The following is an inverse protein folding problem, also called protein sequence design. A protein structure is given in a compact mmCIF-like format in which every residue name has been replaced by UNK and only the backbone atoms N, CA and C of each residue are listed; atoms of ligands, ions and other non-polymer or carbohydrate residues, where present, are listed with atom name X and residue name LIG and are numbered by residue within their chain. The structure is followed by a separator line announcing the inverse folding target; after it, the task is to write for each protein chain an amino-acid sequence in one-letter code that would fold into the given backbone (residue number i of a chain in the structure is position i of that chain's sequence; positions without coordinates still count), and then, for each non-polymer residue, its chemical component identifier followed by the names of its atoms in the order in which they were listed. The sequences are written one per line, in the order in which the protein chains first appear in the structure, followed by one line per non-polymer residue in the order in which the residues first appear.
data_IF_324221791770
#
_entry.id   IF_324221791770
#
_cell.length_a   1.000
_cell.length_b   1.000
_cell.length_c   1.000
_cell.angle_alpha   90.00
_cell.angle_beta   90.00
_cell.angle_gamma   90.00
#
_symmetry.space_group_name_H-M   'P 1'
#
loop_
_entity.id
_entity.type
_entity.pdbx_description
1 polymer ?
#
# COMPACT_ATOMS: atom_id res chain seq x y z
N UNK A 1 -54.71 22.57 8.02
CA UNK A 1 -54.68 23.12 9.05
C UNK A 1 -53.59 23.61 9.83
N UNK A 2 -52.89 24.62 9.55
CA UNK A 2 -51.57 24.75 9.53
C UNK A 2 -51.17 25.02 11.10
N UNK A 3 -50.74 24.31 11.58
CA UNK A 3 -49.47 25.25 12.84
C UNK A 3 -48.27 25.86 13.26
N UNK A 4 -48.26 27.18 13.05
CA UNK A 4 -47.61 27.51 13.38
C UNK A 4 -46.59 27.48 15.06
N UNK A 5 -45.60 27.26 14.46
CA UNK A 5 -44.58 27.33 16.02
C UNK A 5 -44.09 28.84 15.94
N UNK A 6 -44.02 29.73 16.74
CA UNK A 6 -43.50 30.93 17.06
C UNK A 6 -42.06 30.50 17.86
N UNK A 7 -41.59 31.08 17.49
CA UNK A 7 -39.84 31.41 18.38
C UNK A 7 -40.58 32.52 19.10
N UNK A 8 -39.98 31.84 20.86
CA UNK A 8 -39.78 33.23 21.68
C UNK A 8 -38.44 32.98 21.93
N UNK A 9 -38.00 34.54 21.83
CA UNK A 9 -36.13 34.97 22.33
C UNK A 9 -36.60 35.42 23.55
N UNK A 10 -35.35 34.31 24.13
CA UNK A 10 -35.22 34.45 25.72
C UNK A 10 -33.79 35.10 25.52
N UNK A 11 -33.23 36.69 25.45
CA UNK A 11 -31.89 37.55 26.12
C UNK A 11 -31.96 36.76 27.33
N UNK A 12 -30.34 35.78 27.86
CA UNK A 12 -30.12 35.71 29.22
C UNK A 12 -28.69 36.71 28.94
N UNK A 13 -28.39 37.91 29.16
CA UNK A 13 -27.37 38.37 29.82
C UNK A 13 -27.33 37.61 31.40
N UNK A 14 -25.34 37.08 30.75
CA UNK A 14 -24.38 36.36 31.38
C UNK A 14 -23.08 37.46 31.51
N UNK A 15 -23.00 37.83 32.41
CA UNK A 15 -22.11 38.91 32.94
C UNK A 15 -20.41 37.94 32.40
N UNK A 16 -19.53 38.51 32.05
CA UNK A 16 -18.13 38.08 31.44
C UNK A 16 -17.62 38.25 32.83
N UNK A 17 -17.23 37.66 33.60
CA UNK A 17 -16.11 37.36 34.41
C UNK A 17 -15.10 37.27 33.67
N UNK A 18 -13.84 38.30 33.86
CA UNK A 18 -12.65 38.37 33.02
C UNK A 18 -11.70 37.74 33.81
N UNK A 19 -11.69 36.35 33.58
CA UNK A 19 -10.26 34.91 33.65
C UNK A 19 -8.78 35.61 33.19
N UNK A 20 -7.98 35.72 34.13
CA UNK A 20 -6.56 36.14 33.01
C UNK A 20 -6.41 34.91 31.86
N UNK A 21 -6.37 35.64 30.67
CA UNK A 21 -6.24 34.62 29.96
C UNK A 21 -4.51 33.76 30.24
N UNK A 22 -4.43 32.35 30.55
CA UNK A 22 -3.49 31.55 30.58
C UNK A 22 -2.43 31.56 29.39
N UNK A 23 -1.36 32.36 29.40
CA UNK A 23 -0.33 32.54 28.25
C UNK A 23 -0.04 31.07 28.06
N UNK A 24 -0.59 30.76 26.54
CA UNK A 24 -0.08 29.48 25.80
C UNK A 24 1.50 29.59 26.09
N UNK A 25 1.94 28.36 26.45
CA UNK A 25 3.59 27.62 25.97
C UNK A 25 4.24 28.76 24.85
N UNK A 26 4.94 29.73 25.17
CA UNK A 26 5.51 29.98 23.51
C UNK A 26 6.25 28.45 23.03
N UNK A 27 6.05 27.88 22.75
CA UNK A 27 7.05 27.63 22.04
C UNK A 27 8.00 28.04 20.95
N UNK A 28 9.13 27.69 21.89
CA UNK A 28 10.67 27.88 21.41
C UNK A 28 10.20 27.83 20.00
N UNK A 29 10.07 28.62 18.94
CA UNK A 29 10.44 28.35 17.57
C UNK A 29 12.22 27.65 17.54
N UNK A 30 12.09 26.08 17.81
CA UNK A 30 13.33 25.78 17.19
C UNK A 30 14.00 26.28 15.82
N UNK A 31 15.04 26.60 15.52
CA UNK A 31 15.89 27.37 14.36
C UNK A 31 15.24 26.55 13.48
N UNK A 32 14.55 27.32 12.48
CA UNK A 32 14.20 26.48 11.27
C UNK A 32 15.35 26.30 10.21
N UNK A 33 15.64 25.06 10.56
CA UNK A 33 16.39 24.33 9.92
C UNK A 33 15.50 24.48 8.45
N UNK A 34 16.19 24.86 7.46
CA UNK A 34 16.03 24.71 6.08
C UNK A 34 15.59 23.34 6.06
N UNK A 35 14.59 22.52 6.21
CA UNK A 35 14.63 21.05 5.22
C UNK A 35 14.95 21.11 4.00
N UNK A 36 16.65 20.53 4.14
CA UNK A 36 16.84 20.69 2.53
C UNK A 36 16.14 19.40 2.27
N UNK A 37 16.24 18.95 0.77
CA UNK A 37 15.50 18.47 -0.02
C UNK A 37 15.88 16.92 0.73
N UNK A 38 15.42 15.86 0.72
CA UNK A 38 15.72 14.80 1.29
C UNK A 38 16.52 14.43 -0.13
N UNK A 39 17.75 13.81 0.53
CA UNK A 39 19.18 13.70 -0.73
C UNK A 39 18.86 12.16 -0.36
N UNK A 40 18.32 11.27 -1.49
CA UNK A 40 18.16 9.97 -1.68
C UNK A 40 19.31 9.36 -1.74
N UNK A 41 19.94 8.38 -1.44
CA UNK A 41 21.33 7.96 -1.73
C UNK A 41 20.96 6.94 -3.50
N UNK A 42 22.66 7.71 -3.68
CA UNK A 42 22.50 7.01 -5.12
C UNK A 42 23.10 5.73 -4.72
N UNK A 43 23.28 4.01 -5.68
CA UNK A 43 23.19 2.98 -6.33
C UNK A 43 24.20 2.41 -4.96
N UNK A 44 25.68 3.28 -5.41
CA UNK A 44 26.57 3.18 -4.60
C UNK A 44 26.76 3.69 -3.11
N UNK A 45 26.36 4.61 -2.83
CA UNK A 45 25.78 4.56 -1.22
C UNK A 45 24.57 4.26 -0.67
N UNK A 46 23.43 3.48 -1.14
CA UNK A 46 22.39 2.55 -0.47
C UNK A 46 23.49 1.51 0.43
N UNK A 47 24.13 0.26 0.13
CA UNK A 47 24.69 -0.61 0.53
C UNK A 47 25.75 0.12 1.87
N UNK A 48 26.16 1.03 1.93
CA UNK A 48 27.06 1.58 3.12
C UNK A 48 25.78 2.40 4.18
N UNK A 49 24.79 2.69 3.61
CA UNK A 49 23.66 3.75 4.24
C UNK A 49 23.18 2.41 5.24
N UNK A 50 22.43 1.34 4.43
CA UNK A 50 21.73 -0.03 4.77
C UNK A 50 22.45 -0.43 5.85
N UNK A 51 23.99 -1.00 5.88
CA UNK A 51 24.43 -1.45 6.24
C UNK A 51 24.45 -0.46 7.76
N UNK A 52 25.06 0.60 7.85
CA UNK A 52 24.97 1.80 9.06
C UNK A 52 23.70 1.89 9.95
N UNK A 53 22.44 2.16 9.32
CA UNK A 53 21.20 1.49 9.65
C UNK A 53 21.13 0.21 10.59
N UNK A 54 21.00 -1.14 10.03
CA UNK A 54 21.50 -1.89 10.52
C UNK A 54 22.02 -2.44 11.33
N UNK A 55 23.65 -1.84 11.67
CA UNK A 55 24.29 -1.57 13.12
C UNK A 55 24.51 -1.49 13.83
N UNK A 56 23.61 -0.02 13.78
CA UNK A 56 22.90 1.14 14.84
C UNK A 56 21.48 0.47 15.12
N UNK A 57 20.88 -0.69 14.31
CA UNK A 57 19.53 -1.05 14.85
C UNK A 57 19.98 -2.38 15.83
N UNK A 58 21.40 -2.97 15.26
CA UNK A 58 21.52 -3.97 16.12
C UNK A 58 22.28 -3.80 17.59
N UNK A 59 23.38 -2.61 17.66
CA UNK A 59 23.46 -1.75 18.71
C UNK A 59 22.49 -1.61 19.97
N UNK A 60 21.15 -1.19 19.74
CA UNK A 60 20.39 -0.54 20.30
C UNK A 60 19.46 -2.01 20.68
N UNK A 61 19.36 -2.99 19.87
CA UNK A 61 19.03 -4.37 20.23
C UNK A 61 19.75 -4.68 21.44
N UNK A 62 20.82 -5.02 21.00
CA UNK A 62 22.21 -5.51 21.80
C UNK A 62 21.72 -5.15 23.44
N UNK A 63 21.73 -3.77 23.24
CA UNK A 63 21.56 -2.78 24.68
C UNK A 63 20.43 -3.19 25.46
N UNK A 64 19.08 -3.51 24.66
CA UNK A 64 17.88 -4.17 25.00
C UNK A 64 17.75 -5.01 25.71
N UNK A 65 18.90 -6.21 24.74
CA UNK A 65 19.17 -7.37 25.33
C UNK A 65 19.76 -7.68 26.54
N UNK A 66 21.09 -6.98 26.86
CA UNK A 66 21.75 -7.07 28.49
C UNK A 66 21.03 -5.97 29.70
N UNK A 67 20.33 -5.48 29.65
CA UNK A 67 19.35 -4.28 30.36
C UNK A 67 18.80 -5.37 31.36
N UNK A 68 19.19 -5.41 32.97
CA UNK A 68 18.98 -5.53 33.65
C UNK A 68 17.36 -5.68 34.12
N UNK A 69 16.59 -6.84 34.95
CA UNK A 69 15.49 -6.87 34.64
C UNK A 69 14.65 -5.92 35.78
N UNK A 70 15.78 -5.99 36.83
CA UNK A 70 15.28 -4.68 38.12
C UNK A 70 15.29 -3.17 37.21
N UNK A 71 15.83 -3.08 36.13
CA UNK A 71 15.90 -1.63 35.19
C UNK A 71 14.59 -1.31 34.47
N UNK A 72 14.06 -2.41 34.52
CA UNK A 72 13.02 -3.07 33.36
C UNK A 72 11.69 -1.46 33.46
N UNK A 73 11.63 -0.76 32.79
CA UNK A 73 10.63 0.37 33.05
C UNK A 73 10.10 1.07 31.63
N UNK A 74 9.28 1.61 31.39
CA UNK A 74 8.75 2.31 30.43
C UNK A 74 9.84 3.16 29.74
N UNK A 75 10.45 3.91 30.50
CA UNK A 75 11.48 4.86 29.57
C UNK A 75 12.60 4.01 29.00
N UNK A 76 12.99 3.01 29.48
CA UNK A 76 14.27 2.04 29.56
C UNK A 76 13.79 1.03 28.22
N UNK A 77 12.25 0.68 28.10
CA UNK A 77 12.24 -0.09 27.08
C UNK A 77 11.35 0.57 26.13
N UNK A 78 9.95 1.18 26.29
CA UNK A 78 8.95 1.49 25.43
C UNK A 78 9.99 2.45 24.44
N UNK A 79 10.65 2.96 25.04
CA UNK A 79 10.97 4.18 24.59
C UNK A 79 12.41 4.48 23.58
N UNK A 80 13.22 3.02 24.14
CA UNK A 80 14.10 2.41 23.49
C UNK A 80 13.38 1.56 22.28
N UNK A 81 12.72 1.25 22.73
CA UNK A 81 11.90 0.75 21.18
C UNK A 81 11.43 1.39 20.30
N UNK A 82 10.78 2.46 20.58
CA UNK A 82 10.03 4.01 19.82
C UNK A 82 12.00 4.01 18.90
N UNK A 83 12.78 4.27 19.42
CA UNK A 83 13.91 4.73 18.62
C UNK A 83 14.58 3.59 17.92
N UNK A 84 14.46 2.47 18.29
CA UNK A 84 14.77 1.12 17.21
C UNK A 84 14.09 1.47 15.89
N UNK A 85 12.80 1.31 15.99
CA UNK A 85 11.51 1.49 15.14
C UNK A 85 11.49 2.76 14.59
N UNK A 86 11.87 3.80 15.00
CA UNK A 86 11.87 5.03 14.47
C UNK A 86 13.37 5.01 13.33
N UNK A 87 14.43 4.68 14.00
CA UNK A 87 15.84 4.55 13.24
C UNK A 87 15.73 3.77 11.97
N UNK A 88 14.87 2.57 12.09
CA UNK A 88 14.75 1.68 11.13
C UNK A 88 13.82 2.22 10.08
N UNK A 89 12.26 2.91 9.97
CA UNK A 89 12.16 3.94 9.47
C UNK A 89 12.81 4.95 8.33
N UNK A 90 13.49 5.27 9.57
CA UNK A 90 14.58 6.50 8.59
C UNK A 90 15.39 5.53 7.71
N UNK A 91 16.02 4.30 7.69
CA UNK A 91 16.53 3.55 6.65
C UNK A 91 15.39 3.27 5.87
N UNK A 92 14.67 2.35 6.41
CA UNK A 92 13.56 1.55 5.25
C UNK A 92 12.93 2.42 4.38
N UNK A 93 11.87 3.62 4.98
CA UNK A 93 10.71 4.53 4.20
C UNK A 93 11.63 4.78 2.76
N UNK A 94 12.56 5.46 2.99
CA UNK A 94 13.17 6.03 1.72
C UNK A 94 14.05 4.45 0.47
N UNK A 95 14.39 3.54 1.29
CA UNK A 95 14.49 2.18 0.80
C UNK A 95 13.65 1.72 0.32
N UNK A 96 12.34 1.82 0.73
CA UNK A 96 10.75 0.81 -0.14
C UNK A 96 10.64 2.12 -0.97
N UNK A 97 10.70 3.06 -0.96
CA UNK A 97 10.50 4.62 -1.77
C UNK A 97 11.20 3.70 -3.32
N UNK A 98 12.83 3.93 -3.08
CA UNK A 98 13.34 3.81 -4.87
C UNK A 98 13.53 2.19 -5.23
N UNK A 99 12.89 1.23 -4.35
CA UNK A 99 12.99 0.19 -5.26
C UNK A 99 11.99 0.06 -5.89
N UNK A 100 10.94 0.90 -5.37
CA UNK A 100 9.83 0.45 -6.56
C UNK A 100 9.60 2.02 -7.20
N UNK A 101 10.17 2.57 -7.11
CA UNK A 101 9.88 4.21 -8.12
C UNK A 101 11.54 4.96 -8.73
N UNK A 102 12.48 4.05 -8.38
CA UNK A 102 13.67 4.87 -8.86
C UNK A 102 13.17 4.59 -10.24
N UNK A 103 13.74 5.22 -11.38
CA UNK A 103 14.14 5.04 -12.75
C UNK A 103 15.26 4.30 -13.11
N UNK A 104 16.07 4.84 -12.37
CA UNK A 104 17.83 4.12 -12.69
C UNK A 104 17.32 2.17 -12.05
N UNK A 105 18.09 1.20 -13.12
CA UNK A 105 17.76 0.32 -12.65
C UNK A 105 18.68 -0.09 -11.56
N UNK A 106 19.79 -0.11 -11.35
CA UNK A 106 20.91 -0.26 -10.26
C UNK A 106 20.32 0.51 -9.24
N UNK A 107 20.13 1.35 -8.76
CA UNK A 107 19.53 2.36 -7.77
C UNK A 107 18.55 1.08 -7.18
N UNK A 108 17.50 0.78 -7.94
CA UNK A 108 16.32 0.01 -7.45
C UNK A 108 16.89 -1.81 -6.96
N UNK A 109 17.56 -2.12 -7.35
CA UNK A 109 18.02 -3.62 -7.66
C UNK A 109 19.16 -3.58 -5.97
N UNK A 110 19.85 -1.88 -5.80
CA UNK A 110 20.94 -1.77 -4.52
C UNK A 110 19.68 -1.86 -3.51
N UNK A 111 18.30 -0.83 -3.54
CA UNK A 111 17.21 -0.66 -2.33
C UNK A 111 16.63 -1.97 -2.43
N UNK A 112 16.10 -3.19 -2.93
CA UNK A 112 15.77 -4.48 -2.81
C UNK A 112 16.95 -5.20 -1.88
N UNK A 113 18.32 -5.26 -2.33
CA UNK A 113 19.59 -5.73 -1.56
C UNK A 113 19.09 -5.30 -0.31
N UNK A 114 19.07 -4.19 -0.04
CA UNK A 114 18.78 -3.77 1.31
C UNK A 114 17.63 -3.44 2.18
N UNK A 115 16.71 -4.16 1.39
CA UNK A 115 14.89 -4.46 1.55
C UNK A 115 15.06 -5.34 2.12
N UNK A 116 15.90 -6.81 2.13
CA UNK A 116 15.86 -7.78 2.08
C UNK A 116 16.66 -7.60 3.45
N UNK A 117 17.27 -6.93 3.41
CA UNK A 117 18.20 -7.43 4.80
C UNK A 117 17.63 -6.49 6.02
N UNK A 118 16.59 -5.12 5.91
CA UNK A 118 16.37 -5.09 7.13
C UNK A 118 14.59 -5.74 7.16
N UNK A 119 14.40 -6.29 6.75
CA UNK A 119 13.06 -7.43 6.02
C UNK A 119 13.44 -8.61 7.19
N UNK A 120 14.83 -9.25 7.41
CA UNK A 120 15.24 -10.15 8.32
C UNK A 120 15.48 -9.84 9.45
N UNK A 121 15.92 -8.36 9.72
CA UNK A 121 16.13 -8.00 11.04
C UNK A 121 14.91 -8.50 12.16
N UNK A 122 13.78 -8.00 12.09
CA UNK A 122 12.83 -8.04 12.87
C UNK A 122 12.39 -9.92 13.13
N UNK A 123 12.93 -10.92 12.24
CA UNK A 123 13.04 -12.04 12.25
C UNK A 123 13.92 -12.35 13.71
N UNK A 124 15.95 -11.54 13.62
CA UNK A 124 16.26 -12.17 14.68
C UNK A 124 16.20 -11.20 16.02
N UNK A 125 15.41 -10.39 16.11
CA UNK A 125 15.05 -9.42 17.15
C UNK A 125 14.02 -10.10 17.71
N UNK A 126 13.04 -10.25 17.34
CA UNK A 126 11.12 -10.57 18.00
C UNK A 126 11.43 -12.02 18.07
N UNK A 127 12.70 -13.24 17.46
CA UNK A 127 12.70 -14.28 18.03
C UNK A 127 13.58 -14.69 19.43
N UNK A 128 13.87 -13.60 20.01
CA UNK A 128 14.99 -13.29 21.08
C UNK A 128 13.82 -13.44 22.38
N UNK A 129 14.14 -14.70 22.91
CA UNK A 129 13.45 -14.76 24.43
C UNK A 129 13.92 -13.91 25.62
N UNK A 130 15.12 -13.27 25.23
CA UNK A 130 16.12 -12.02 26.03
C UNK A 130 15.23 -10.88 26.25
N UNK A 131 14.60 -10.54 25.08
CA UNK A 131 13.84 -9.26 24.90
C UNK A 131 12.32 -9.78 25.23
N UNK A 132 11.68 -10.84 24.81
CA UNK A 132 10.29 -11.13 25.25
C UNK A 132 10.39 -11.05 26.72
N UNK A 133 11.41 -11.35 27.45
CA UNK A 133 11.47 -11.87 28.96
C UNK A 133 11.50 -10.04 29.71
N UNK A 134 11.88 -9.29 28.75
CA UNK A 134 12.08 -7.95 29.23
C UNK A 134 10.37 -7.02 29.21
N UNK A 135 10.49 -7.50 27.99
CA UNK A 135 8.83 -6.60 27.89
C UNK A 135 7.58 -7.42 28.38
N UNK A 136 7.67 -8.93 28.74
CA UNK A 136 6.84 -9.50 29.78
C UNK A 136 7.38 -8.63 31.31
N UNK A 137 8.37 -8.49 31.73
CA UNK A 137 8.22 -7.86 32.93
C UNK A 137 8.22 -6.30 33.22
N UNK A 138 7.78 -5.54 32.21
CA UNK A 138 7.43 -4.29 32.00
C UNK A 138 6.30 -4.09 32.85
N UNK A 139 6.04 -3.33 34.13
CA UNK A 139 5.13 -2.94 34.39
C UNK A 139 4.45 -1.32 34.21
N UNK A 140 3.12 -1.45 33.49
CA UNK A 140 2.75 -0.05 32.98
C UNK A 140 1.06 0.33 33.18
N UNK A 141 1.21 1.17 33.69
CA UNK A 141 -0.41 1.60 34.20
C UNK A 141 -1.01 2.56 32.84
N UNK A 142 -0.37 3.11 32.21
CA UNK A 142 -0.54 4.48 31.26
C UNK A 142 -1.52 3.72 30.03
N UNK A 143 -2.71 3.65 29.70
CA UNK A 143 -3.31 2.99 28.77
C UNK A 143 -2.65 2.85 27.32
N UNK A 144 -1.85 4.11 26.35
CA UNK A 144 -1.05 3.91 25.73
C UNK A 144 0.28 2.89 25.46
N UNK A 145 1.28 3.00 27.26
CA UNK A 145 2.11 2.14 27.21
C UNK A 145 1.43 0.89 27.18
N UNK A 146 0.57 0.63 27.88
CA UNK A 146 0.05 -0.73 28.08
C UNK A 146 -0.46 -1.21 26.91
N UNK A 147 -1.30 -0.48 25.74
CA UNK A 147 -1.44 -1.31 24.54
C UNK A 147 0.06 -1.41 23.50
N UNK A 148 0.73 0.05 23.93
CA UNK A 148 2.23 -0.39 23.24
C UNK A 148 3.19 -1.65 23.17
N UNK A 149 3.07 -2.16 24.72
CA UNK A 149 3.43 -3.38 25.88
C UNK A 149 2.96 -4.91 25.05
N UNK A 150 1.18 -4.26 25.25
CA UNK A 150 0.56 -5.41 24.07
C UNK A 150 1.16 -5.83 22.82
N UNK A 151 1.13 -5.15 21.58
CA UNK A 151 1.59 -4.96 20.62
C UNK A 151 2.87 -5.81 20.33
N UNK A 152 3.88 -4.99 21.45
CA UNK A 152 5.46 -5.62 21.47
C UNK A 152 5.26 -7.04 21.69
N UNK A 153 4.60 -7.21 22.59
CA UNK A 153 4.31 -8.81 22.96
C UNK A 153 3.68 -10.00 22.02
N UNK A 154 2.26 -9.01 21.16
CA UNK A 154 1.76 -9.65 19.58
C UNK A 154 2.88 -10.19 18.48
N UNK A 155 3.74 -9.23 18.57
CA UNK A 155 4.99 -9.20 17.47
C UNK A 155 5.83 -10.81 17.67
N UNK A 156 6.28 -10.21 19.24
CA UNK A 156 7.22 -11.65 19.52
C UNK A 156 5.99 -13.08 19.56
N UNK A 157 5.25 -12.96 20.02
CA UNK A 157 4.20 -14.39 19.42
C UNK A 157 4.13 -14.77 18.15
N UNK A 158 3.98 -13.44 17.41
CA UNK A 158 3.77 -13.90 15.66
C UNK A 158 4.77 -14.41 15.18
N UNK A 159 5.73 -14.19 15.90
CA UNK A 159 7.33 -14.45 15.04
C UNK A 159 7.96 -15.12 15.82
N UNK A 160 6.65 -16.23 16.63
CA UNK A 160 6.99 -17.50 16.98
C UNK A 160 8.21 -17.95 18.22
N UNK A 161 8.25 -16.53 18.98
CA UNK A 161 9.57 -16.72 20.17
C UNK A 161 9.09 -17.81 21.45
N UNK A 162 7.99 -18.21 21.32
CA UNK A 162 7.71 -19.14 22.45
C UNK A 162 7.93 -21.01 21.42
N UNK A 163 7.99 -20.87 20.37
CA UNK A 163 8.65 -22.14 19.75
C UNK A 163 9.82 -22.62 20.33
N UNK A 164 10.00 -23.97 20.22
CA UNK A 164 11.38 -24.60 20.22
C UNK A 164 11.92 -24.08 19.35
N UNK A 165 13.43 -24.35 19.72
CA UNK A 165 14.68 -23.58 18.87
C UNK A 165 14.34 -24.22 17.34
N UNK A 166 14.29 -25.44 17.59
CA UNK A 166 14.26 -26.09 15.81
C UNK A 166 13.10 -25.55 15.28
N UNK A 167 12.14 -25.33 15.34
CA UNK A 167 10.58 -24.78 14.95
C UNK A 167 10.76 -23.48 14.94
N UNK A 168 11.03 -22.63 15.95
CA UNK A 168 11.68 -21.01 15.65
C UNK A 168 12.69 -20.74 14.90
N UNK A 169 13.71 -21.62 14.34
CA UNK A 169 14.64 -21.46 12.83
C UNK A 169 13.94 -22.19 11.77
N UNK A 170 12.64 -22.70 12.70
CA UNK A 170 12.23 -22.65 10.54
C UNK A 170 11.17 -22.08 10.09
N UNK A 171 10.59 -21.87 11.35
CA UNK A 171 9.63 -20.42 11.10
C UNK A 171 10.91 -19.32 10.71
N UNK A 172 11.31 -18.80 10.91
CA UNK A 172 12.77 -17.77 10.57
C UNK A 172 12.98 -17.74 8.85
N UNK A 173 13.00 -19.12 8.81
CA UNK A 173 13.52 -19.62 7.39
C UNK A 173 12.09 -19.16 6.33
N UNK A 174 10.99 -19.48 7.07
CA UNK A 174 9.74 -18.96 6.08
C UNK A 174 9.69 -17.95 5.85
N UNK A 175 9.36 -17.10 6.83
CA UNK A 175 9.77 -15.55 6.75
C UNK A 175 9.97 -14.66 5.85
N UNK A 176 11.65 -15.28 5.83
CA UNK A 176 12.75 -15.29 5.21
C UNK A 176 12.71 -14.92 3.58
N UNK A 177 12.12 -16.32 3.44
CA UNK A 177 11.54 -16.75 2.19
C UNK A 177 10.70 -16.12 1.73
N UNK A 178 9.32 -16.12 2.40
CA UNK A 178 8.38 -15.23 2.03
C UNK A 178 8.47 -14.15 1.37
N UNK A 179 9.16 -13.18 2.25
CA UNK A 179 9.86 -12.21 2.12
C UNK A 179 10.23 -11.70 0.76
N UNK A 180 11.36 -12.50 0.47
CA UNK A 180 11.94 -13.00 -1.32
C UNK A 180 11.13 -13.52 -2.13
N UNK A 181 9.64 -13.91 -2.00
CA UNK A 181 9.41 -14.49 -2.93
C UNK A 181 8.51 -13.77 -3.10
N UNK A 182 8.04 -12.35 -2.18
CA UNK A 182 7.23 -11.03 -2.39
C UNK A 182 7.62 -10.49 -3.24
N UNK A 183 9.02 -10.03 -3.21
CA UNK A 183 10.05 -9.12 -3.40
C UNK A 183 10.02 -9.54 -4.99
N UNK A 184 10.45 -11.13 -5.45
CA UNK A 184 10.58 -11.10 -7.01
C UNK A 184 9.57 -11.49 -7.69
N UNK A 185 8.15 -11.81 -6.77
CA UNK A 185 6.70 -11.49 -7.26
C UNK A 185 6.63 -10.01 -8.18
N UNK A 186 6.68 -8.95 -6.77
CA UNK A 186 6.54 -7.88 -7.76
C UNK A 186 7.85 -7.35 -8.94
N UNK A 187 8.81 -7.20 -8.27
CA UNK A 187 9.83 -7.15 -9.46
C UNK A 187 9.71 -7.61 -10.76
N UNK A 188 8.88 -9.20 -11.11
CA UNK A 188 8.38 -9.64 -12.00
C UNK A 188 7.03 -9.20 -12.96
N UNK A 189 6.69 -8.34 -11.50
CA UNK A 189 5.44 -7.80 -12.49
C UNK A 189 5.70 -6.00 -13.04
N UNK A 190 6.44 -5.77 -12.32
CA UNK A 190 6.69 -4.13 -12.81
C UNK A 190 8.13 -4.01 -13.61
N UNK A 191 9.10 -4.87 -13.52
CA UNK A 191 10.39 -4.97 -14.47
C UNK A 191 10.04 -5.32 -16.34
N UNK A 192 8.42 -6.16 -16.34
CA UNK A 192 8.11 -6.75 -17.53
C UNK A 192 8.09 -5.74 -19.08
N UNK A 193 9.51 -6.20 -19.55
CA UNK A 193 9.70 -5.48 -20.82
C UNK A 193 8.68 -5.86 -21.60
N UNK A 194 7.39 -6.47 -21.76
CA UNK A 194 7.22 -6.42 -23.24
C UNK A 194 5.84 -5.59 -23.68
N UNK A 195 6.31 -5.30 -24.98
CA UNK A 195 6.01 -4.45 -25.45
C UNK A 195 4.81 -4.51 -26.48
N UNK A 196 3.76 -3.88 -26.42
CA UNK A 196 2.59 -4.51 -27.93
C UNK A 196 2.93 -3.66 -28.82
N UNK A 197 2.41 -3.90 -30.14
CA UNK A 197 2.75 -3.21 -31.54
C UNK A 197 1.42 -2.85 -32.29
N UNK A 198 1.03 -1.77 -32.29
CA UNK A 198 -0.31 -1.75 -32.80
C UNK A 198 -0.11 -0.61 -34.16
N UNK A 199 -1.19 -0.74 -35.46
CA UNK A 199 -1.08 0.32 -36.33
C UNK A 199 -2.17 1.38 -35.67
N UNK A 200 -2.33 2.43 -36.55
CA UNK A 200 -3.48 3.13 -36.38
C UNK A 200 -4.50 2.97 -36.17
N UNK A 201 -4.88 2.18 -37.02
CA UNK A 201 -5.94 2.10 -37.29
C UNK A 201 -6.68 0.86 -36.33
N UNK A 202 -5.59 -0.04 -35.51
CA UNK A 202 -6.22 -0.57 -34.32
C UNK A 202 -5.99 -0.05 -33.09
N UNK A 203 -5.99 1.53 -33.14
CA UNK A 203 -5.92 2.37 -32.04
C UNK A 203 -6.80 3.53 -32.12
N UNK A 204 -8.15 2.73 -33.27
CA UNK A 204 -9.45 4.23 -33.43
C UNK A 204 -9.87 4.32 -31.81
N UNK A 205 -10.33 5.35 -31.52
CA UNK A 205 -10.59 6.14 -30.32
C UNK A 205 -9.22 6.83 -29.58
N UNK A 206 -8.18 6.47 -29.91
CA UNK A 206 -7.01 7.64 -29.55
C UNK A 206 -6.83 8.62 -29.66
N UNK A 207 -6.46 9.77 -28.99
CA UNK A 207 -6.40 10.89 -29.44
C UNK A 207 -5.19 11.11 -30.35
N UNK A 208 -4.98 11.78 -32.03
CA UNK A 208 -3.98 11.94 -32.29
C UNK A 208 -2.70 12.58 -31.58
N UNK A 209 -3.16 13.65 -30.39
CA UNK A 209 -1.71 13.87 -29.56
C UNK A 209 -1.07 13.18 -29.30
N UNK A 210 -1.88 11.81 -28.57
CA UNK A 210 -1.16 10.61 -28.15
C UNK A 210 -0.76 9.40 -28.80
N UNK A 211 -1.40 9.73 -29.82
CA UNK A 211 -0.22 8.77 -30.91
C UNK A 211 0.88 9.36 -31.94
N UNK A 212 0.89 10.66 -31.62
CA UNK A 212 1.93 11.49 -32.22
C UNK A 212 3.51 11.60 -31.26
N UNK A 213 3.69 11.58 -29.92
CA UNK A 213 4.49 11.22 -29.17
C UNK A 213 4.90 9.57 -29.21
N UNK A 214 4.71 8.88 -29.47
CA UNK A 214 4.60 7.65 -29.31
C UNK A 214 5.70 7.03 -30.13
N UNK A 215 6.62 6.43 -29.96
CA UNK A 215 7.79 5.26 -30.10
C UNK A 215 6.94 4.64 -31.40
N UNK A 216 7.68 4.41 -32.06
CA UNK A 216 7.41 3.07 -33.56
C UNK A 216 8.28 2.18 -33.80
N UNK A 217 7.87 0.98 -33.75
CA UNK A 217 8.82 0.13 -34.12
C UNK A 217 9.13 -0.02 -35.54
N UNK A 218 10.06 -0.74 -36.45
CA UNK A 218 10.61 -0.91 -37.79
C UNK A 218 10.11 -0.83 -38.53
N UNK A 219 8.27 -1.42 -38.10
CA UNK A 219 7.28 -1.59 -38.49
C UNK A 219 6.34 -0.63 -39.16
N UNK A 220 7.00 0.81 -37.97
CA UNK A 220 5.73 2.06 -38.00
C UNK A 220 4.43 1.49 -37.39
N UNK A 221 4.30 0.83 -36.52
CA UNK A 221 3.54 0.41 -35.23
C UNK A 221 3.80 1.12 -34.23
N UNK A 222 2.84 1.66 -33.15
CA UNK A 222 3.21 2.35 -31.93
C UNK A 222 3.23 1.28 -31.02
N UNK A 223 4.62 1.83 -30.35
CA UNK A 223 4.65 0.58 -29.28
C UNK A 223 3.88 1.23 -28.01
N UNK A 224 3.31 0.21 -26.85
CA UNK A 224 2.70 0.13 -25.84
C UNK A 224 3.23 -0.38 -24.76
N UNK A 225 3.55 -0.15 -23.70
CA UNK A 225 4.32 -1.01 -22.51
C UNK A 225 2.88 -1.39 -21.44
N UNK A 226 3.34 -2.17 -20.31
CA UNK A 226 2.01 -3.09 -20.08
C UNK A 226 1.64 -2.09 -18.20
N UNK A 227 2.25 -0.89 -18.23
CA UNK A 227 1.73 -0.22 -16.78
C UNK A 227 0.33 0.29 -17.02
N UNK A 228 0.39 0.95 -16.05
CA UNK A 228 -1.36 1.48 -15.87
C UNK A 228 -1.91 2.96 -16.40
N UNK A 229 -0.99 3.64 -16.72
CA UNK A 229 -1.58 5.03 -17.55
C UNK A 229 -1.99 4.02 -19.44
N UNK A 230 -1.00 3.42 -19.54
CA UNK A 230 -1.24 2.49 -20.59
C UNK A 230 -2.34 2.00 -21.15
N UNK A 231 -2.86 0.99 -19.97
CA UNK A 231 -3.89 0.27 -20.11
C UNK A 231 -5.27 1.11 -19.80
N UNK A 232 -5.05 2.27 -19.10
CA UNK A 232 -6.02 3.30 -19.11
C UNK A 232 -6.85 3.75 -20.84
N UNK A 233 -5.15 4.11 -21.28
CA UNK A 233 -5.18 4.52 -22.73
C UNK A 233 -5.88 3.67 -23.49
N UNK A 234 -5.62 2.86 -23.42
CA UNK A 234 -6.02 1.24 -24.55
C UNK A 234 -7.63 0.90 -24.01
N UNK A 235 -7.67 0.65 -22.82
CA UNK A 235 -8.95 0.00 -22.35
C UNK A 235 -9.77 0.36 -22.27
N UNK A 236 -9.76 2.25 -22.02
CA UNK A 236 -11.21 2.80 -21.85
C UNK A 236 -10.60 3.99 -23.31
N UNK A 237 -10.48 4.26 -24.37
CA UNK A 237 -10.48 4.52 -24.93
C UNK A 237 -10.96 3.99 -26.90
N UNK A 238 -9.58 3.17 -27.14
CA UNK A 238 -9.44 2.53 -27.49
C UNK A 238 -10.89 1.47 -28.28
N UNK A 239 -11.50 1.68 -29.79
CA UNK A 239 -12.91 1.30 -29.96
C UNK A 239 -13.09 -0.28 -30.24
N UNK A 240 -11.41 -0.49 -31.35
CA UNK A 240 -11.20 -1.67 -31.67
C UNK A 240 -10.56 -2.91 -30.64
N UNK A 241 -12.51 -3.62 -30.92
CA UNK A 241 -12.33 -5.10 -29.51
C UNK A 241 -10.49 -6.00 -29.60
N UNK A 242 -10.52 -6.02 -30.81
CA UNK A 242 -9.55 -7.29 -30.70
C UNK A 242 -8.25 -6.47 -30.05
N UNK A 243 -8.08 -5.25 -29.80
CA UNK A 243 -7.50 -4.96 -29.53
C UNK A 243 -7.23 -4.46 -27.69
N UNK A 244 -8.61 -4.03 -27.86
CA UNK A 244 -8.55 -3.55 -26.33
C UNK A 244 -8.67 -5.48 -25.29
N UNK A 245 -8.55 -6.53 -26.20
CA UNK A 245 -8.64 -7.72 -25.64
C UNK A 245 -7.29 -8.21 -25.61
N UNK A 246 -6.42 -7.68 -26.54
CA UNK A 246 -4.90 -8.35 -26.70
C UNK A 246 -4.03 -7.72 -25.77
N UNK A 247 -4.52 -6.48 -25.37
CA UNK A 247 -3.63 -5.64 -24.38
C UNK A 247 -4.22 -6.25 -23.10
N UNK A 248 -5.71 -5.97 -22.60
CA UNK A 248 -6.13 -6.62 -21.39
C UNK A 248 -5.14 -8.18 -21.25
N UNK A 249 -5.22 -9.02 -22.18
CA UNK A 249 -4.88 -10.58 -21.51
C UNK A 249 -3.19 -10.14 -21.34
N UNK A 250 -2.85 -9.32 -22.27
CA UNK A 250 -1.01 -9.32 -21.94
C UNK A 250 -0.74 -8.53 -20.55
N UNK A 251 -1.67 -7.67 -20.21
CA UNK A 251 -1.80 -6.64 -19.09
C UNK A 251 -1.74 -7.70 -17.60
N UNK A 252 -3.27 -8.68 -18.09
CA UNK A 252 -2.85 -9.23 -16.57
C UNK A 252 -2.39 -10.46 -16.38
N UNK A 253 -1.56 -11.08 -17.81
CA UNK A 253 -0.25 -12.20 -17.53
C UNK A 253 1.05 -11.51 -17.23
N UNK A 254 0.92 -10.67 -16.99
CA UNK A 254 2.33 -10.17 -16.11
C UNK A 254 3.04 -10.80 -15.02
N UNK A 255 3.99 -10.92 -15.26
CA UNK A 255 4.90 -11.88 -14.07
C UNK A 255 4.78 -13.76 -14.39
N UNK A 256 3.94 -13.88 -15.30
CA UNK A 256 3.25 -14.94 -16.40
C UNK A 256 3.45 -16.35 -15.14
N UNK A 257 3.76 -18.01 -16.07
CA UNK A 257 3.87 -18.82 -15.07
C UNK A 257 5.17 -18.76 -13.71
N UNK A 258 5.54 -17.88 -14.11
CA UNK A 258 6.83 -17.59 -13.00
C UNK A 258 6.27 -17.47 -11.42
N UNK A 259 5.56 -16.27 -11.80
CA UNK A 259 5.04 -15.45 -10.84
C UNK A 259 3.84 -16.78 -9.90
N UNK A 260 2.79 -17.69 -11.13
CA UNK A 260 2.51 -18.66 -10.41
C UNK A 260 2.78 -19.36 -9.59
N UNK A 261 4.38 -20.21 -10.02
CA UNK A 261 5.40 -20.75 -9.26
C UNK A 261 5.68 -20.07 -7.94
N UNK A 262 5.75 -18.79 -7.64
CA UNK A 262 6.36 -17.95 -6.74
C UNK A 262 5.23 -18.21 -5.70
N UNK A 263 3.87 -17.75 -5.88
CA UNK A 263 2.63 -17.96 -5.28
C UNK A 263 2.14 -19.45 -4.75
N UNK A 264 2.27 -20.40 -5.84
CA UNK A 264 2.29 -21.58 -4.87
C UNK A 264 3.01 -22.00 -3.85
N UNK A 265 4.58 -21.52 -4.07
CA UNK A 265 5.66 -21.64 -2.91
C UNK A 265 5.31 -21.20 -1.65
N UNK A 266 4.47 -20.04 -1.57
CA UNK A 266 4.08 -18.81 -0.99
C UNK A 266 3.09 -19.33 0.11
N UNK A 267 1.79 -20.15 -0.83
CA UNK A 267 0.99 -20.73 -0.13
C UNK A 267 1.23 -22.33 0.27
N UNK A 268 2.08 -22.66 0.08
CA UNK A 268 2.73 -23.94 0.85
C UNK A 268 3.57 -23.89 1.95
N UNK A 269 4.70 -22.34 2.03
CA UNK A 269 4.68 -21.87 3.16
C UNK A 269 4.01 -21.49 4.63
N UNK A 270 2.96 -20.46 3.60
CA UNK A 270 2.22 -20.30 4.94
C UNK A 270 1.10 -20.91 5.42
N UNK A 271 0.84 -22.22 4.89
CA UNK A 271 -0.17 -23.45 5.62
C UNK A 271 0.97 -23.77 6.65
N UNK A 272 2.50 -24.49 6.51
CA UNK A 272 3.50 -24.16 7.08
C UNK A 272 3.71 -23.83 8.34
N UNK A 273 4.07 -22.65 7.84
CA UNK A 273 3.79 -21.62 9.39
C UNK A 273 2.94 -21.65 10.02
N UNK A 274 1.71 -21.75 9.34
CA UNK A 274 0.66 -21.73 10.59
C UNK A 274 -0.02 -22.87 11.04
N UNK A 275 0.52 -23.87 10.90
CA UNK A 275 0.96 -25.00 11.49
C UNK A 275 2.30 -25.06 12.46
N UNK A 276 3.06 -24.62 12.12
CA UNK A 276 4.32 -23.83 13.37
C UNK A 276 3.74 -23.29 14.96
N UNK A 277 2.73 -22.52 14.36
CA UNK A 277 2.33 -21.51 14.92
C UNK A 277 1.13 -22.26 15.84
N UNK A 278 0.84 -23.78 15.89
CA UNK A 278 -0.34 -24.36 16.10
C UNK A 278 -1.62 -23.85 15.71
N UNK A 279 -2.10 -23.93 14.14
CA UNK A 279 -3.35 -23.27 13.66
C UNK A 279 -3.20 -24.00 12.66
N UNK A 280 -4.85 -24.35 12.29
CA UNK A 280 -4.92 -25.14 10.95
C UNK A 280 -4.82 -24.77 9.89
N UNK A 281 -5.06 -23.25 9.52
CA UNK A 281 -4.94 -22.58 8.03
C UNK A 281 -4.25 -21.16 8.69
N UNK A 282 -3.52 -20.46 7.37
CA UNK A 282 -3.06 -19.41 7.63
C UNK A 282 -3.98 -17.96 7.60
N UNK A 283 -5.40 -18.40 7.57
CA UNK A 283 -6.34 -17.51 7.45
C UNK A 283 -7.14 -17.21 8.76
N UNK A 284 -7.15 -18.18 9.61
CA UNK A 284 -7.38 -18.13 10.97
C UNK A 284 -6.16 -17.61 11.60
N UNK A 285 -5.13 -18.19 11.62
CA UNK A 285 -3.78 -17.43 12.21
C UNK A 285 -3.59 -15.82 11.90
N UNK A 286 -3.71 -15.59 10.60
CA UNK A 286 -3.67 -13.88 10.40
C UNK A 286 -4.86 -13.59 10.95
N UNK A 287 -5.87 -13.76 11.08
CA UNK A 287 -6.94 -12.91 10.90
C UNK A 287 -7.45 -12.87 12.30
N UNK A 288 -6.81 -13.71 13.53
CA UNK A 288 -7.09 -13.94 14.86
C UNK A 288 -6.84 -12.56 15.99
N UNK A 289 -5.61 -11.99 15.59
CA UNK A 289 -5.41 -10.61 16.31
C UNK A 289 -5.81 -9.25 15.66
N UNK A 290 -7.14 -9.81 14.61
CA UNK A 290 -7.55 -8.27 13.74
C UNK A 290 -8.63 -7.93 13.99
N UNK A 291 -8.89 -6.79 13.54
CA UNK A 291 -11.14 -6.83 13.94
C UNK A 291 -11.63 -7.58 13.55
N UNK A 292 -11.14 -8.51 12.46
CA UNK A 292 -12.50 -9.79 12.18
C UNK A 292 -12.30 -10.77 13.07
N UNK A 293 -11.22 -11.26 13.78
CA UNK A 293 -11.23 -12.10 14.82
C UNK A 293 -11.05 -13.72 14.53
N UNK A 294 -11.79 -14.09 12.93
CA UNK A 294 -11.46 -15.28 12.39
C UNK A 294 -11.35 -14.88 11.04
N UNK A 295 -10.72 -16.07 10.03
CA UNK A 295 -11.23 -16.52 8.31
C UNK A 295 -12.68 -16.79 8.45
N UNK A 296 -13.67 -16.92 9.25
CA UNK A 296 -15.13 -17.29 9.21
C UNK A 296 -15.99 -15.86 9.40
N UNK A 297 -15.13 -14.75 10.24
CA UNK A 297 -15.89 -13.84 10.19
C UNK A 297 -15.85 -13.12 9.22
N UNK A 298 -14.58 -13.10 7.92
CA UNK A 298 -14.19 -12.43 7.43
C UNK A 298 -15.14 -12.87 5.99
N UNK A 299 -15.16 -14.00 6.22
CA UNK A 299 -15.92 -14.88 5.03
C UNK A 299 -17.78 -14.57 5.18
N UNK A 300 -18.28 -14.31 6.51
CA UNK A 300 -19.95 -13.74 6.59
C UNK A 300 -19.55 -12.37 6.23
N UNK A 301 -18.55 -11.59 6.05
CA UNK A 301 -18.71 -9.78 6.01
C UNK A 301 -18.65 -10.13 4.63
N UNK A 302 -17.83 -10.35 3.87
CA UNK A 302 -17.76 -10.66 2.22
C UNK A 302 -19.03 -11.17 1.88
N UNK A 303 -19.95 -12.17 2.19
CA UNK A 303 -21.35 -12.79 1.95
C UNK A 303 -22.37 -12.30 2.02
N UNK A 304 -22.09 -10.96 3.07
CA UNK A 304 -23.19 -9.98 3.71
C UNK A 304 -22.92 -8.86 2.34
N UNK A 305 -21.89 -8.08 2.13
CA UNK A 305 -21.44 -7.07 1.45
C UNK A 305 -22.12 -7.80 -0.12
N UNK A 306 -21.61 -9.13 -0.35
CA UNK A 306 -22.15 -9.02 -1.45
C UNK A 306 -23.32 -9.15 -1.88
N UNK A 307 -24.34 -9.78 -0.76
CA UNK A 307 -25.75 -9.99 -1.31
C UNK A 307 -26.25 -8.41 -1.10
N UNK A 308 -25.55 -7.66 -0.45
CA UNK A 308 -26.65 -6.35 -0.62
C UNK A 308 -25.75 -5.54 -1.69
N UNK A 309 -24.81 -5.79 -2.78
CA UNK A 309 -24.48 -5.16 -3.76
C UNK A 309 -25.43 -6.12 -5.44
N UNK A 310 -25.27 -7.15 -4.85
CA UNK A 310 -25.79 -8.27 -6.07
C UNK A 310 -26.66 -7.68 -7.24
N UNK A 311 -27.42 -7.04 -6.68
CA UNK A 311 -29.19 -6.25 -7.14
C UNK A 311 -28.27 -5.64 -8.14
N UNK A 312 -27.62 -4.39 -7.57
CA UNK A 312 -27.15 -2.86 -8.10
C UNK A 312 -26.14 -3.00 -9.07
N UNK A 313 -25.00 -4.13 -8.63
CA UNK A 313 -24.07 -5.11 -9.88
C UNK A 313 -24.93 -5.61 -11.08
N UNK A 314 -25.79 -6.21 -11.09
CA UNK A 314 -26.47 -6.82 -12.09
C UNK A 314 -26.97 -6.00 -13.31
N UNK A 315 -27.49 -4.98 -12.52
CA UNK A 315 -28.22 -3.86 -13.47
C UNK A 315 -27.15 -2.83 -14.00
N UNK A 316 -25.84 -2.31 -13.18
CA UNK A 316 -25.20 -1.20 -13.62
C UNK A 316 -24.12 -2.70 -14.44
N UNK A 317 -24.11 -3.74 -14.44
CA UNK A 317 -23.50 -4.28 -15.74
C UNK A 317 -23.77 -4.66 -16.99
N UNK A 318 -25.63 -4.47 -17.25
CA UNK A 318 -26.53 -4.78 -17.96
C UNK A 318 -26.50 -3.14 -18.76
N UNK A 319 -26.51 -2.12 -17.92
CA UNK A 319 -26.05 -0.84 -18.35
C UNK A 319 -25.01 -0.89 -19.06
N UNK A 320 -23.84 -1.16 -18.68
CA UNK A 320 -23.18 -1.57 -19.56
C UNK A 320 -23.05 -2.16 -20.75
N UNK A 321 -23.39 -3.54 -20.51
CA UNK A 321 -23.57 -4.36 -22.07
C UNK A 321 -24.60 -3.79 -22.53
N UNK A 322 -25.67 -2.52 -22.58
CA UNK A 322 -26.62 -1.80 -23.11
C UNK A 322 -25.99 -0.72 -24.24
N UNK A 323 -24.85 -0.07 -23.53
CA UNK A 323 -23.74 0.66 -23.83
C UNK A 323 -23.37 -0.04 -25.56
N UNK A 324 -22.70 -1.45 -25.07
CA UNK A 324 -21.98 -2.08 -25.90
C UNK A 324 -22.72 -2.12 -27.17
N UNK A 325 -24.06 -2.61 -26.87
CA UNK A 325 -24.84 -3.04 -27.56
C UNK A 325 -24.96 -1.72 -28.99
N UNK A 326 -24.92 -0.11 -28.36
CA UNK A 326 -25.23 0.92 -28.92
C UNK A 326 -23.93 0.91 -29.71
N UNK A 327 -22.67 0.65 -29.40
CA UNK A 327 -21.77 1.00 -29.79
C UNK A 327 -21.55 0.04 -30.88
N UNK A 328 -21.58 -1.41 -30.86
CA UNK A 328 -21.46 -2.12 -32.08
C UNK A 328 -22.12 -2.18 -32.79
N UNK A 329 -23.98 -2.08 -32.51
CA UNK A 329 -25.05 -2.48 -33.36
C UNK A 329 -25.69 -3.74 -33.23
N UNK A 330 -25.01 -4.79 -32.44
CA UNK A 330 -25.10 -5.83 -32.30
C UNK A 330 -26.11 -6.28 -30.98
N UNK A 331 -27.17 -6.60 -30.83
CA UNK A 331 -28.47 -6.67 -29.88
C UNK A 331 -28.07 -8.19 -29.02
N UNK A 332 -26.92 -8.75 -29.47
CA UNK A 332 -26.91 -9.91 -28.95
C UNK A 332 -25.40 -9.85 -28.12
N UNK A 333 -24.73 -8.11 -28.23
CA UNK A 333 -23.27 -8.34 -27.53
C UNK A 333 -23.26 -8.72 -26.28
N UNK A 334 -22.31 -9.10 -25.83
CA UNK A 334 -22.03 -9.59 -24.37
C UNK A 334 -20.76 -8.72 -24.22
N UNK A 335 -20.73 -8.09 -22.58
CA UNK A 335 -19.81 -7.68 -22.02
C UNK A 335 -18.58 -8.43 -21.55
N UNK A 336 -17.64 -7.99 -21.93
CA UNK A 336 -16.14 -9.00 -21.45
C UNK A 336 -15.46 -7.84 -20.64
N UNK A 337 -14.69 -8.49 -20.08
CA UNK A 337 -13.59 -7.54 -19.07
C UNK A 337 -12.65 -6.75 -20.17
N UNK A 338 -12.34 -6.85 -21.18
CA UNK A 338 -12.09 -5.81 -21.85
C UNK A 338 -12.71 -4.90 -22.23
N UNK A 339 -14.02 -4.66 -22.30
CA UNK A 339 -14.89 -3.88 -22.60
C UNK A 339 -15.28 -2.69 -21.35
N UNK A 340 -15.44 -3.29 -20.52
CA UNK A 340 -15.89 -2.31 -18.96
C UNK A 340 -15.51 -0.99 -18.97
N UNK A 341 -14.07 -0.88 -19.30
CA UNK A 341 -13.63 0.71 -18.93
C UNK A 341 -14.01 1.64 -20.20
N UNK A 342 -14.16 0.76 -21.15
CA UNK A 342 -14.38 2.11 -22.91
C UNK A 342 -16.33 2.04 -22.26
N UNK A 343 -17.07 1.15 -22.11
CA UNK A 343 -18.03 0.73 -21.27
C UNK A 343 -18.55 2.07 -20.95
N UNK A 344 -17.78 2.07 -19.10
CA UNK A 344 -18.32 3.05 -18.51
C UNK A 344 -17.78 4.63 -18.64
N UNK A 345 -16.39 4.72 -19.81
CA UNK A 345 -16.02 5.89 -20.36
C UNK A 345 -17.49 6.19 -21.08
N UNK A 346 -17.45 5.63 -21.87
CA UNK A 346 -18.70 6.31 -22.75
C UNK A 346 -19.84 6.35 -22.23
N UNK A 347 -20.51 5.61 -21.09
CA UNK A 347 -21.79 6.03 -20.32
C UNK A 347 -21.59 7.18 -19.64
N UNK A 348 -20.34 7.39 -19.02
CA UNK A 348 -20.02 9.20 -18.39
C UNK A 348 -20.72 10.13 -19.17
N UNK A 349 -19.71 10.11 -20.61
CA UNK A 349 -20.18 11.03 -21.53
C UNK A 349 -21.49 11.28 -22.19
N UNK A 350 -22.38 9.94 -22.19
CA UNK A 350 -23.50 9.88 -22.52
C UNK A 350 -24.64 10.46 -21.75
N UNK A 351 -24.67 10.22 -20.24
CA UNK A 351 -25.29 10.44 -19.26
C UNK A 351 -24.50 12.23 -18.91
N UNK A 352 -23.80 12.58 -18.20
CA UNK A 352 -23.56 13.27 -17.57
C UNK A 352 -22.39 14.44 -18.14
N UNK A 353 -22.19 14.52 -20.12
CA UNK A 353 -21.63 15.50 -20.97
C UNK A 353 -20.27 15.36 -19.67
N UNK A 354 -19.54 14.72 -19.01
CA UNK A 354 -18.17 14.96 -18.82
C UNK A 354 -17.30 14.24 -19.89
N UNK A 355 -16.24 14.73 -20.07
CA UNK A 355 -15.21 14.42 -20.78
C UNK A 355 -13.77 14.82 -19.39
N UNK A 356 -13.43 13.51 -19.49
CA UNK A 356 -12.08 13.56 -18.65
C UNK A 356 -10.80 14.26 -19.34
N UNK A 357 -11.15 14.32 -20.25
CA UNK A 357 -9.99 15.05 -20.85
C UNK A 357 -9.67 16.12 -20.61
N UNK A 358 -11.21 17.06 -20.39
CA UNK A 358 -11.56 18.19 -20.40
C UNK A 358 -10.96 18.80 -18.81
N UNK A 359 -11.80 18.13 -18.21
CA UNK A 359 -11.43 17.61 -16.96
C UNK A 359 -9.95 17.93 -16.66
N UNK A 360 -9.40 17.23 -16.83
CA UNK A 360 -8.06 16.69 -16.68
C UNK A 360 -7.14 18.34 -17.18
N UNK A 361 -7.58 19.13 -18.32
CA UNK A 361 -6.62 19.82 -18.64
C UNK A 361 -6.54 21.32 -17.44
N UNK A 362 -7.81 21.25 -16.64
CA UNK A 362 -8.17 22.01 -15.37
C UNK A 362 -7.05 21.73 -14.66
N UNK A 363 -6.68 20.48 -14.05
CA UNK A 363 -5.84 20.23 -13.38
C UNK A 363 -4.35 19.93 -13.63
N UNK A 364 -3.21 20.94 -14.32
CA UNK A 364 -2.43 20.61 -14.44
C UNK A 364 -2.00 20.29 -13.47
N UNK A 365 -0.20 18.88 -13.70
CA UNK A 365 0.45 18.69 -12.52
C UNK A 365 1.18 19.20 -11.46
N UNK A 366 1.57 19.99 -11.78
CA UNK A 366 2.69 21.13 -11.09
C UNK A 366 1.75 22.19 -10.57
N UNK A 367 1.19 23.06 -11.14
CA UNK A 367 0.17 23.90 -9.69
C UNK A 367 -0.85 23.19 -9.36
N UNK A 368 -1.38 22.03 -9.37
CA UNK A 368 -2.29 20.89 -8.37
C UNK A 368 -1.50 20.77 -7.29
N UNK A 369 -0.12 20.28 -7.96
CA UNK A 369 0.41 19.57 -6.30
C UNK A 369 1.41 21.06 -5.61
N UNK A 370 1.71 22.13 -6.33
CA UNK A 370 2.03 23.05 -5.58
C UNK A 370 0.40 23.65 -4.78
N UNK A 371 -0.86 23.78 -5.15
CA UNK A 371 -1.63 24.30 -4.81
C UNK A 371 -2.24 23.26 -3.68
N UNK A 372 -1.95 21.50 -3.43
CA UNK A 372 -2.15 20.72 -2.71
C UNK A 372 -0.90 21.04 -1.25
N UNK A 373 0.59 21.00 -1.47
CA UNK A 373 0.92 21.53 -0.50
C UNK A 373 0.91 23.05 0.26
N UNK A 374 0.46 23.83 -0.39
CA UNK A 374 0.32 25.09 0.15
C UNK A 374 -1.05 25.13 0.75
N UNK A 375 -1.99 24.33 0.13
CA UNK A 375 -3.08 23.84 1.19
C UNK A 375 -2.78 23.39 2.77
N UNK A 376 -1.85 22.15 2.20
CA UNK A 376 -1.63 21.47 3.64
C UNK A 376 -0.69 22.25 4.47
N UNK A 377 0.38 23.41 4.21
CA UNK A 377 0.75 24.15 5.12
C UNK A 377 0.01 25.21 5.92
N UNK A 378 -1.08 25.64 5.00
CA UNK A 378 -1.81 26.49 5.66
C UNK A 378 -2.31 26.16 6.85
N UNK A 379 -2.92 25.02 6.91
CA UNK A 379 -3.99 24.19 7.68
C UNK A 379 -3.15 23.50 8.88
N UNK A 380 -1.61 22.88 8.32
CA UNK A 380 -0.74 22.30 9.68
C UNK A 380 0.73 23.47 9.79
#
# INVERSE_FOLDING_TARGET
MFVRFRFALVTALCALALAPAHAKPTRSAAPSTERGAIQLPSARQIPQWCNQGISQARARIAKLKSLPLKQVNAMTVLHAWNELDMGLQDVGGPIGLLSETSPDPEVRKAAEACDLKLSALPNEYLQSTALFERVQALQVSDPVDVMARQSILDDFEERGVALPADKRARAKAIFERLDKLSQDFARNVRDVGTQLAFSEAELEGLPANELAQRKRDAQGKLLFGLDYPEAEAILSHVTVEPTRKAFWLAFNQRGGKTNLDLMQEAVTLRLELAQLMGKTNYADWVTERKMAGSAQAVNRFLDDVQGRVEALERKELDELRQEKVRLTGDANATLQRWDVSLMQERLKQSRYSVDQREVRAQFPTQPTIDWMLKVSADLY
#
